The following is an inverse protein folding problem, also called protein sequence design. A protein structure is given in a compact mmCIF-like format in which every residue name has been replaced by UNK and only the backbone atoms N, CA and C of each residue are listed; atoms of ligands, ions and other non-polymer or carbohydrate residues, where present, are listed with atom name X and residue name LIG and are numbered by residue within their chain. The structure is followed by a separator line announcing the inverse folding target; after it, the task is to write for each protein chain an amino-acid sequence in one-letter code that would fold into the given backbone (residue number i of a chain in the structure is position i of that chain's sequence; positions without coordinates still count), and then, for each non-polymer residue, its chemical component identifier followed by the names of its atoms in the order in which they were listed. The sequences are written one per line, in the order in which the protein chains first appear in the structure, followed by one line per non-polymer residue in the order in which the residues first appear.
data_IF_240125037661
#
_entry.id   IF_240125037661
#
_cell.length_a   1.000
_cell.length_b   1.000
_cell.length_c   1.000
_cell.angle_alpha   90.00
_cell.angle_beta   90.00
_cell.angle_gamma   90.00
#
_symmetry.space_group_name_H-M   'P 1'
#
loop_
_entity.id
_entity.type
_entity.pdbx_description
1 polymer ?
#
# COMPACT_ATOMS: atom_id res chain seq x y z
N UNK A 1 -12.31 -23.99 -22.71
CA UNK A 1 -10.88 -24.61 -22.63
C UNK A 1 -10.23 -25.53 -24.12
N UNK A 2 -9.61 -25.54 -24.96
CA UNK A 2 -9.17 -26.40 -25.73
C UNK A 2 -8.57 -27.81 -25.47
N UNK A 3 -8.85 -28.66 -26.45
CA UNK A 3 -8.63 -29.91 -25.74
C UNK A 3 -7.35 -29.90 -25.61
N UNK A 4 -6.41 -29.41 -26.39
CA UNK A 4 -4.66 -29.06 -26.16
C UNK A 4 -4.61 -28.75 -25.17
N UNK A 5 -5.39 -28.16 -24.05
CA UNK A 5 -4.78 -27.51 -22.94
C UNK A 5 -4.94 -28.81 -22.10
N UNK A 6 -6.29 -29.94 -21.91
CA UNK A 6 -6.55 -30.89 -20.99
C UNK A 6 -5.01 -32.16 -21.53
N UNK A 7 -4.57 -31.99 -22.39
CA UNK A 7 -3.54 -32.78 -23.05
C UNK A 7 -1.93 -32.31 -22.45
N UNK A 8 -1.64 -31.28 -22.26
CA UNK A 8 -0.76 -30.61 -21.56
C UNK A 8 -0.78 -30.97 -19.92
N UNK A 9 -2.37 -31.00 -19.72
CA UNK A 9 -2.55 -31.05 -18.13
C UNK A 9 -1.86 -33.04 -17.73
N UNK A 10 -2.47 -32.89 -18.23
CA UNK A 10 -2.41 -34.51 -18.20
C UNK A 10 -1.42 -35.18 -18.38
N UNK A 11 -0.12 -34.91 -19.23
CA UNK A 11 0.68 -35.12 -19.07
C UNK A 11 1.56 -34.31 -18.38
N UNK A 12 1.40 -33.22 -17.89
CA UNK A 12 2.02 -32.61 -16.37
C UNK A 12 2.03 -33.40 -15.29
N UNK A 13 0.78 -34.15 -15.26
CA UNK A 13 0.59 -34.87 -13.75
C UNK A 13 1.21 -36.06 -14.17
N UNK A 14 1.15 -36.47 -15.04
CA UNK A 14 2.19 -37.95 -15.43
C UNK A 14 3.46 -37.90 -15.08
N UNK A 15 4.33 -36.49 -15.12
CA UNK A 15 5.27 -36.57 -15.37
C UNK A 15 6.06 -36.70 -13.79
N UNK A 16 4.79 -36.30 -12.78
CA UNK A 16 5.44 -36.47 -11.47
C UNK A 16 4.99 -37.87 -11.10
N UNK A 17 6.25 -38.42 -10.52
CA UNK A 17 6.57 -39.65 -9.78
C UNK A 17 5.73 -40.58 -9.01
N UNK A 18 5.48 -41.32 -8.77
CA UNK A 18 3.76 -42.16 -8.38
C UNK A 18 2.74 -41.73 -9.24
N UNK A 19 2.49 -40.88 -10.05
CA UNK A 19 1.10 -40.28 -10.79
C UNK A 19 1.17 -40.39 -12.48
N UNK A 20 1.94 -41.21 -12.79
CA UNK A 20 2.42 -41.86 -13.69
C UNK A 20 0.92 -42.54 -14.87
N UNK A 21 0.47 -43.00 -14.03
CA UNK A 21 -1.09 -43.85 -14.73
C UNK A 21 -1.89 -43.14 -13.94
N UNK A 22 -2.24 -41.73 -13.16
CA UNK A 22 -3.02 -40.80 -12.74
C UNK A 22 -4.63 -40.89 -13.82
N UNK A 23 -5.51 -41.46 -13.47
CA UNK A 23 -6.88 -40.97 -14.09
C UNK A 23 -7.12 -39.53 -13.71
N UNK A 24 -7.65 -38.64 -14.44
CA UNK A 24 -8.11 -37.17 -13.66
C UNK A 24 -9.41 -37.24 -14.10
N UNK A 25 -9.95 -37.56 -12.59
CA UNK A 25 -11.40 -37.19 -12.56
C UNK A 25 -12.20 -36.11 -12.85
N UNK A 26 -11.55 -34.99 -12.43
CA UNK A 26 -12.09 -33.68 -12.95
C UNK A 26 -10.80 -32.81 -13.33
N UNK A 27 -10.89 -32.20 -14.14
CA UNK A 27 -10.14 -31.46 -14.28
C UNK A 27 -10.12 -29.96 -13.64
N UNK A 28 -8.86 -29.33 -13.48
CA UNK A 28 -9.32 -27.60 -12.54
C UNK A 28 -9.62 -26.33 -13.77
N UNK A 29 -10.36 -25.69 -13.46
CA UNK A 29 -10.97 -24.80 -14.48
C UNK A 29 -9.77 -23.79 -14.10
N UNK A 30 -9.91 -22.77 -15.38
CA UNK A 30 -9.18 -21.47 -15.10
C UNK A 30 -10.14 -20.47 -15.59
N UNK A 31 -10.13 -19.17 -14.75
CA UNK A 31 -10.65 -17.96 -15.08
C UNK A 31 -9.83 -17.12 -15.72
N UNK A 32 -10.39 -16.61 -16.63
CA UNK A 32 -9.76 -15.84 -17.77
C UNK A 32 -10.57 -14.52 -17.68
N UNK A 33 -10.32 -13.63 -17.66
CA UNK A 33 -10.79 -12.14 -17.52
C UNK A 33 -10.71 -10.90 -18.87
N UNK A 34 -11.48 -10.88 -19.19
CA UNK A 34 -11.31 -9.57 -19.98
C UNK A 34 -10.81 -8.33 -19.06
N UNK A 35 -10.17 -7.34 -19.80
CA UNK A 35 -9.59 -6.42 -19.03
C UNK A 35 -8.61 -5.47 -20.66
N UNK A 36 -8.86 -3.79 -20.36
CA UNK A 36 -8.35 -3.22 -21.01
C UNK A 36 -6.99 -3.09 -20.77
N UNK A 37 -6.31 -2.15 -21.67
CA UNK A 37 -5.26 -1.83 -21.65
C UNK A 37 -4.96 -0.78 -20.55
N UNK A 38 -4.21 -0.98 -19.38
CA UNK A 38 -4.18 -0.63 -18.42
C UNK A 38 -3.34 0.95 -18.81
N UNK A 39 -2.77 1.22 -20.05
CA UNK A 39 -1.46 1.80 -20.63
C UNK A 39 -3.04 3.38 -20.85
N UNK A 40 -4.07 2.78 -20.95
CA UNK A 40 -5.37 3.94 -22.07
C UNK A 40 -5.65 4.86 -20.64
N UNK A 41 -5.19 4.21 -19.48
CA UNK A 41 -5.80 5.40 -18.09
C UNK A 41 -5.06 6.24 -17.70
N UNK A 42 -5.64 7.35 -17.23
CA UNK A 42 -4.75 8.42 -16.96
C UNK A 42 -4.20 8.43 -15.45
N UNK A 43 -3.55 8.79 -14.66
CA UNK A 43 -2.88 8.86 -13.43
C UNK A 43 -4.88 8.88 -12.63
N UNK A 44 -6.04 9.69 -12.54
CA UNK A 44 -6.96 9.15 -12.28
C UNK A 44 -7.66 8.59 -12.53
N UNK A 45 -7.78 7.37 -13.30
CA UNK A 45 -8.13 6.52 -13.59
C UNK A 45 -9.46 6.95 -14.65
N UNK A 46 -8.81 7.93 -15.35
CA UNK A 46 -10.28 7.84 -16.37
C UNK A 46 -9.79 7.81 -17.72
N UNK A 47 -10.45 7.09 -18.62
CA UNK A 47 -10.06 6.40 -19.85
C UNK A 47 -9.77 8.11 -20.81
N UNK A 48 -8.59 7.26 -21.68
CA UNK A 48 -7.80 8.46 -22.19
C UNK A 48 -9.13 8.71 -23.75
N UNK A 49 -9.03 8.02 -24.26
CA UNK A 49 -10.15 7.66 -25.92
C UNK A 49 -11.60 7.91 -25.33
N UNK A 50 -12.44 8.12 -24.33
CA UNK A 50 -13.53 7.78 -23.80
C UNK A 50 -13.81 9.08 -22.50
N UNK A 51 -14.29 10.81 -22.80
CA UNK A 51 -14.04 11.36 -22.22
C UNK A 51 -15.62 10.86 -20.87
N UNK A 52 -14.73 11.01 -19.70
CA UNK A 52 -15.98 11.18 -19.05
C UNK A 52 -16.26 9.42 -18.16
N UNK A 53 -15.60 8.52 -19.10
CA UNK A 53 -15.15 7.16 -18.45
C UNK A 53 -14.52 7.06 -17.42
N UNK A 54 -14.47 6.41 -16.43
CA UNK A 54 -13.79 5.86 -15.27
C UNK A 54 -13.79 4.28 -15.25
N UNK A 55 -12.45 3.82 -15.02
CA UNK A 55 -12.76 2.46 -14.47
C UNK A 55 -11.99 1.78 -13.52
N UNK A 56 -12.54 0.60 -13.04
CA UNK A 56 -12.08 0.22 -11.64
C UNK A 56 -11.80 -1.52 -11.26
N UNK A 57 -10.82 -2.19 -10.74
CA UNK A 57 -11.30 -3.35 -10.41
C UNK A 57 -10.46 -4.06 -11.75
N UNK A 58 -10.88 -5.34 -11.71
CA UNK A 58 -10.81 -6.00 -12.70
C UNK A 58 -10.09 -5.71 -14.19
N UNK A 59 -11.33 -4.61 -14.54
CA UNK A 59 -11.02 -4.39 -16.22
C UNK A 59 -9.83 -3.58 -16.25
N UNK A 60 -8.83 -3.04 -15.12
CA UNK A 60 -7.91 -2.82 -15.59
C UNK A 60 -6.89 -3.45 -15.42
N UNK A 61 -6.88 -4.48 -15.41
CA UNK A 61 -5.74 -5.73 -15.59
C UNK A 61 -5.66 -6.36 -13.68
N UNK A 62 -6.23 -5.65 -12.85
CA UNK A 62 -6.11 -6.45 -11.44
C UNK A 62 -6.72 -7.74 -10.95
N UNK A 63 -6.58 -8.31 -10.13
CA UNK A 63 -6.94 -9.82 -9.94
C UNK A 63 -7.37 -9.86 -8.48
N UNK A 64 -7.19 -8.85 -7.34
CA UNK A 64 -7.17 -8.86 -5.72
C UNK A 64 -8.60 -7.28 -5.62
N UNK A 65 -9.49 -7.92 -4.74
CA UNK A 65 -10.54 -7.58 -4.03
C UNK A 65 -10.06 -5.95 -3.80
N UNK A 66 -8.64 -6.17 -2.95
CA UNK A 66 -8.46 -4.75 -2.59
C UNK A 66 -8.16 -3.78 -2.96
N UNK A 67 -7.33 -4.36 -5.03
CA UNK A 67 -7.22 -3.50 -5.46
C UNK A 67 -8.26 -2.99 -5.75
N UNK A 68 -9.51 -3.58 -6.25
CA UNK A 68 -10.84 -2.79 -6.82
C UNK A 68 -11.43 -2.32 -6.41
N UNK A 69 -11.67 -2.25 -5.06
CA UNK A 69 -12.10 -1.03 -3.81
C UNK A 69 -11.02 0.17 -3.93
N UNK A 70 -9.80 -0.26 -3.86
CA UNK A 70 -8.88 1.07 -3.88
C UNK A 70 -9.45 1.99 -5.08
N UNK A 71 -9.10 1.25 -6.40
CA UNK A 71 -8.95 2.00 -7.66
C UNK A 71 -10.82 2.22 -7.71
N UNK A 72 -12.08 1.81 -7.29
CA UNK A 72 -12.99 1.96 -7.03
C UNK A 72 -13.61 3.66 -6.70
N UNK A 73 -12.61 3.56 -5.74
CA UNK A 73 -12.74 4.53 -4.51
C UNK A 73 -12.16 5.89 -5.43
N UNK A 74 -10.85 5.70 -5.76
CA UNK A 74 -9.97 6.33 -6.39
C UNK A 74 -11.08 7.07 -7.46
N UNK A 75 -11.39 6.20 -8.42
CA UNK A 75 -12.13 6.57 -9.69
C UNK A 75 -13.41 7.28 -9.51
N UNK A 76 -13.95 7.23 -8.48
CA UNK A 76 -15.39 7.84 -7.75
C UNK A 76 -15.10 9.29 -7.47
N UNK A 77 -14.31 8.95 -6.49
CA UNK A 77 -13.86 10.45 -6.40
C UNK A 77 -13.47 11.18 -7.06
N UNK A 78 -12.41 10.69 -8.68
CA UNK A 78 -12.03 11.45 -9.36
C UNK A 78 -13.65 12.05 -10.90
N UNK A 79 -14.38 11.43 -11.00
CA UNK A 79 -15.39 11.44 -10.87
C UNK A 79 -16.25 12.60 -10.59
N UNK A 80 -16.51 12.43 -9.60
CA UNK A 80 -16.92 13.75 -8.78
C UNK A 80 -16.51 15.03 -8.67
N UNK A 81 -15.20 14.81 -8.71
CA UNK A 81 -13.76 15.95 -9.00
C UNK A 81 -14.62 17.25 -10.21
N UNK A 82 -14.11 15.72 -11.20
CA UNK A 82 -14.63 16.03 -12.37
C UNK A 82 -15.99 16.82 -12.79
N UNK A 83 -16.80 16.55 -11.99
CA UNK A 83 -18.28 17.53 -12.11
C UNK A 83 -18.05 18.52 -11.56
N UNK A 84 -17.40 19.00 -10.33
CA UNK A 84 -17.33 20.01 -9.94
C UNK A 84 -16.39 20.64 -10.60
N UNK A 85 -16.05 20.47 -11.72
CA UNK A 85 -14.44 21.05 -12.04
C UNK A 85 -13.39 21.64 -10.87
N UNK A 86 -13.09 20.47 -9.93
CA UNK A 86 -11.71 20.59 -9.31
C UNK A 86 -10.93 19.81 -9.63
N UNK A 87 -10.05 20.17 -9.56
CA UNK A 87 -8.46 19.18 -9.71
C UNK A 87 -8.80 17.77 -9.03
N UNK A 88 -7.98 16.50 -10.60
CA UNK A 88 -8.18 15.56 -10.20
C UNK A 88 -7.26 14.92 -8.74
N UNK A 89 -7.62 13.86 -7.78
CA UNK A 89 -6.84 13.47 -6.83
C UNK A 89 -5.98 12.50 -7.73
N UNK A 90 -4.82 12.93 -7.66
CA UNK A 90 -3.73 11.94 -8.12
C UNK A 90 -2.84 11.34 -6.84
N UNK A 91 -2.51 10.08 -6.62
CA UNK A 91 -1.98 9.98 -5.42
C UNK A 91 -0.41 9.37 -6.16
N UNK A 92 0.48 9.85 -4.86
CA UNK A 92 1.97 9.36 -5.62
C UNK A 92 2.28 8.12 -4.95
N UNK A 93 3.66 7.30 -5.29
CA UNK A 93 4.43 6.36 -5.02
C UNK A 93 4.78 6.39 -3.77
N UNK A 94 4.90 7.83 -3.43
CA UNK A 94 5.43 7.80 -2.25
C UNK A 94 4.28 7.81 -0.67
N UNK A 95 3.42 8.68 -1.09
CA UNK A 95 2.12 8.73 -0.17
C UNK A 95 1.25 7.71 -0.01
N UNK A 96 0.95 6.35 -0.71
CA UNK A 96 -0.06 5.22 -0.63
C UNK A 96 0.30 4.37 -1.76
N UNK A 97 0.11 3.18 -1.14
CA UNK A 97 -0.04 1.83 -1.86
C UNK A 97 -0.61 2.06 -3.06
N UNK A 98 -2.13 2.81 -2.92
CA UNK A 98 -3.19 3.09 -3.93
C UNK A 98 -2.59 3.90 -5.26
N UNK A 99 -1.46 4.78 -4.74
CA UNK A 99 -0.66 5.70 -5.74
C UNK A 99 0.62 4.77 -6.64
N UNK A 100 0.83 3.56 -5.83
CA UNK A 100 1.95 2.39 -6.06
C UNK A 100 1.39 1.92 -7.21
N UNK A 101 -0.36 1.73 -6.67
CA UNK A 101 -0.54 0.36 -7.81
C UNK A 101 -1.59 1.30 -8.80
N UNK A 102 -2.06 2.07 -9.09
CA UNK A 102 -2.58 2.90 -10.14
C UNK A 102 -0.94 3.63 -10.74
N UNK A 103 0.35 3.78 -10.36
CA UNK A 103 1.27 4.22 -11.29
C UNK A 103 1.79 2.96 -11.89
N UNK A 104 1.77 2.16 -11.39
CA UNK A 104 2.12 0.99 -11.73
C UNK A 104 1.32 0.55 -13.05
N UNK A 105 0.07 0.45 -12.85
CA UNK A 105 -1.00 0.39 -14.17
C UNK A 105 -1.14 1.18 -15.29
N UNK A 106 -1.03 2.67 -14.96
CA UNK A 106 -0.94 3.46 -16.11
C UNK A 106 0.42 3.34 -16.73
N UNK A 107 1.81 3.72 -16.16
CA UNK A 107 2.96 3.63 -16.95
C UNK A 107 3.74 2.13 -17.28
N UNK A 108 3.31 0.81 -16.31
CA UNK A 108 4.05 -0.24 -16.72
C UNK A 108 2.96 -1.07 -17.91
N UNK A 109 1.64 -0.92 -17.57
CA UNK A 109 0.84 -1.88 -18.00
C UNK A 109 0.68 -3.20 -17.07
N UNK A 110 0.25 -4.14 -17.71
CA UNK A 110 0.23 -5.33 -16.72
C UNK A 110 -0.21 -6.42 -18.21
N UNK A 111 0.98 -7.18 -18.09
CA UNK A 111 1.36 -8.33 -19.44
C UNK A 111 0.29 -9.59 -18.42
N UNK A 112 -0.18 -9.72 -17.19
CA UNK A 112 -0.47 -10.67 -16.51
C UNK A 112 -1.38 -10.34 -15.07
N UNK A 113 -2.56 -10.49 -14.75
CA UNK A 113 -3.60 -10.11 -13.82
C UNK A 113 -2.51 -9.64 -12.59
N UNK A 114 -2.61 -8.22 -12.53
CA UNK A 114 -1.76 -7.49 -11.40
C UNK A 114 -2.31 -7.78 -10.06
N UNK A 115 -1.19 -8.02 -9.25
CA UNK A 115 -1.60 -8.17 -7.60
C UNK A 115 -0.77 -6.95 -6.88
N UNK A 116 -1.13 -6.74 -5.52
CA UNK A 116 -0.68 -5.47 -4.48
C UNK A 116 0.92 -6.36 -3.89
N UNK A 117 1.65 -6.07 -4.15
CA UNK A 117 2.80 -7.09 -3.38
C UNK A 117 3.67 -5.47 -2.32
N UNK A 118 4.02 -5.46 -1.31
CA UNK A 118 4.81 -5.03 -0.50
C UNK A 118 6.33 -4.64 -1.31
N UNK A 119 6.73 -5.73 -1.63
CA UNK A 119 7.57 -6.18 -2.91
C UNK A 119 7.68 -4.71 -3.67
N UNK A 120 6.88 -4.08 -4.48
CA UNK A 120 6.60 -3.84 -5.12
C UNK A 120 7.10 -2.16 -5.29
N UNK A 121 6.90 -1.66 -4.04
CA UNK A 121 7.24 -0.11 -3.27
C UNK A 121 8.32 0.02 -2.78
N UNK A 122 8.86 0.94 -3.72
CA UNK A 122 10.38 1.44 -3.42
C UNK A 122 10.32 1.72 -1.62
N UNK A 123 9.00 2.41 -1.18
CA UNK A 123 8.79 3.23 -0.46
C UNK A 123 8.51 2.15 0.75
N UNK A 124 8.67 1.42 0.90
CA UNK A 124 7.33 0.20 1.99
C UNK A 124 7.97 0.21 3.36
N UNK A 125 9.04 0.67 3.65
CA UNK A 125 9.29 1.31 4.96
C UNK A 125 8.83 2.61 5.40
N UNK A 126 8.39 3.43 4.56
CA UNK A 126 7.70 4.39 4.89
C UNK A 126 5.82 4.31 4.89
N UNK A 127 5.48 3.55 4.03
CA UNK A 127 4.08 3.39 3.75
C UNK A 127 3.90 2.47 5.00
N UNK A 128 3.49 2.74 6.10
CA UNK A 128 2.64 2.15 6.77
C UNK A 128 1.60 2.03 7.48
N UNK A 129 1.11 1.09 7.76
CA UNK A 129 -0.77 1.20 8.43
C UNK A 129 -0.69 1.85 9.59
N UNK A 130 0.21 2.46 11.14
CA UNK A 130 0.51 2.95 11.97
C UNK A 130 0.21 4.67 11.53
N UNK A 131 1.10 5.44 10.21
CA UNK A 131 1.09 6.32 9.70
C UNK A 131 0.40 6.89 8.78
N UNK A 132 -1.24 5.75 7.94
CA UNK A 132 -1.62 6.19 7.19
C UNK A 132 -2.46 7.80 7.13
N UNK A 133 -2.90 7.46 8.32
CA UNK A 133 -3.74 8.61 9.04
C UNK A 133 -2.96 10.34 8.35
N UNK A 134 -2.02 10.12 8.80
CA UNK A 134 -1.03 11.19 8.83
C UNK A 134 -0.45 11.42 7.41
N UNK A 135 -0.17 10.57 6.42
CA UNK A 135 -0.24 10.40 5.10
C UNK A 135 -1.27 11.12 4.33
N UNK A 136 -2.82 10.71 4.67
CA UNK A 136 -3.68 10.74 3.14
C UNK A 136 -4.99 11.68 4.41
N UNK A 137 -4.97 12.24 5.35
CA UNK A 137 -5.83 13.19 5.72
C UNK A 137 -6.26 14.43 4.94
N UNK A 138 -5.06 15.05 4.58
CA UNK A 138 -5.39 16.24 4.41
C UNK A 138 -5.82 15.77 2.79
N UNK A 139 -5.30 14.77 1.62
CA UNK A 139 -5.99 14.24 0.74
C UNK A 139 -7.71 13.70 0.49
N UNK A 140 -8.49 13.50 2.05
CA UNK A 140 -9.63 12.98 2.47
C UNK A 140 -10.12 14.19 2.54
N UNK A 141 -9.99 15.06 3.86
CA UNK A 141 -10.91 16.56 3.83
C UNK A 141 -10.39 16.88 2.59
N UNK A 142 -9.74 17.46 1.74
CA UNK A 142 -9.90 18.24 0.39
C UNK A 142 -10.89 17.70 -0.22
N UNK A 143 -11.33 16.42 -1.03
CA UNK A 143 -12.25 16.02 -1.38
C UNK A 143 -13.53 15.82 -0.83
N UNK A 144 -13.44 16.20 0.45
CA UNK A 144 -14.84 15.98 1.37
C UNK A 144 -15.24 14.11 2.06
N UNK A 145 -14.13 13.80 2.28
CA UNK A 145 -14.60 11.88 2.87
C UNK A 145 -13.72 11.96 4.12
N UNK A 146 -13.46 12.93 4.58
CA UNK A 146 -13.08 13.26 6.26
C UNK A 146 -13.92 14.01 6.66
N UNK A 147 -14.31 13.61 7.63
CA UNK A 147 -14.92 14.81 8.45
C UNK A 147 -13.98 15.53 9.38
N UNK A 148 -14.62 16.69 9.10
CA UNK A 148 -13.91 18.05 9.97
C UNK A 148 -13.30 17.89 11.12
N UNK A 149 -14.47 17.45 12.27
CA UNK A 149 -13.40 16.89 13.95
C UNK A 149 -12.61 15.61 13.70
N UNK A 150 -12.57 14.58 12.68
CA UNK A 150 -11.72 13.79 12.31
C UNK A 150 -10.78 14.48 11.80
N UNK A 151 -10.28 15.08 10.92
CA UNK A 151 -9.22 16.26 10.54
C UNK A 151 -8.21 16.70 11.37
N UNK A 152 -9.35 17.26 12.51
CA UNK A 152 -8.63 18.15 13.47
C UNK A 152 -7.50 16.52 14.24
N UNK A 153 -8.22 16.17 14.88
CA UNK A 153 -7.64 15.01 15.47
C UNK A 153 -6.34 14.46 15.10
N UNK A 154 -6.71 14.33 13.87
CA UNK A 154 -4.95 14.00 13.17
C UNK A 154 -4.17 14.83 13.38
N UNK A 155 -4.85 16.39 12.73
CA UNK A 155 -3.61 17.46 13.15
C UNK A 155 -3.19 17.85 14.41
N UNK A 156 -3.56 17.26 15.57
CA UNK A 156 -3.80 17.48 17.21
C UNK A 156 -2.78 16.54 17.26
N UNK A 157 -3.02 15.32 16.70
CA UNK A 157 -1.84 14.45 16.81
C UNK A 157 -0.33 14.59 16.06
N UNK A 158 -0.59 15.10 15.09
CA UNK A 158 0.69 15.89 14.44
C UNK A 158 1.71 16.70 15.07
N UNK A 159 0.40 17.35 15.88
CA UNK A 159 1.46 18.61 16.78
C UNK A 159 2.09 17.96 17.87
N UNK A 160 1.24 17.16 18.57
CA UNK A 160 1.74 16.35 20.25
C UNK A 160 2.64 15.72 19.58
N UNK A 161 2.78 14.88 17.95
CA UNK A 161 4.21 14.13 18.09
C UNK A 161 5.19 14.93 17.94
N UNK A 162 5.66 15.99 17.26
CA UNK A 162 6.62 17.09 17.00
C UNK A 162 6.81 17.96 18.50
N UNK A 163 5.68 18.57 19.47
CA UNK A 163 6.20 18.66 20.69
C UNK A 163 6.97 17.68 21.33
N UNK A 164 6.64 16.21 21.10
CA UNK A 164 7.29 15.16 21.95
C UNK A 164 8.36 14.82 21.52
N UNK A 165 8.79 15.09 20.04
CA UNK A 165 10.51 15.05 19.56
C UNK A 165 10.69 15.83 20.08
N UNK A 166 10.38 17.38 19.97
CA UNK A 166 11.47 18.33 20.40
C UNK A 166 11.60 18.19 21.89
N UNK A 167 10.58 17.60 22.97
CA UNK A 167 10.91 17.40 24.08
C UNK A 167 11.95 16.42 24.68
N UNK A 168 11.38 15.26 23.76
CA UNK A 168 12.73 14.45 23.85
C UNK A 168 13.92 13.98 23.51
N UNK A 169 14.79 15.21 22.36
CA UNK A 169 15.45 16.02 22.23
C UNK A 169 16.48 16.70 22.72
N UNK A 170 15.55 17.66 23.67
CA UNK A 170 16.03 18.42 24.28
C UNK A 170 16.67 17.98 25.98
N UNK A 171 15.48 16.20 25.70
CA UNK A 171 15.44 15.97 27.68
C UNK A 171 17.02 15.03 27.60
N UNK A 172 18.01 15.92 27.97
CA UNK A 172 19.48 15.11 28.58
C UNK A 172 19.22 14.47 29.76
N UNK A 173 19.72 13.17 29.88
CA UNK A 173 19.90 12.10 30.89
C UNK A 173 21.50 11.51 31.09
N UNK A 174 21.81 12.30 32.09
CA UNK A 174 22.90 11.73 32.48
C UNK A 174 23.26 10.71 32.76
N UNK A 175 24.61 9.58 33.05
CA UNK A 175 25.05 8.63 34.11
C UNK A 175 24.29 8.70 35.28
N UNK A 176 23.50 7.74 35.35
CA UNK A 176 23.41 7.10 36.99
C UNK A 176 22.79 5.58 36.91
N UNK A 177 22.85 5.01 38.44
CA UNK A 177 23.07 3.97 38.22
C UNK A 177 21.67 3.14 38.02
N UNK A 178 20.60 3.85 38.30
CA UNK A 178 18.97 3.24 37.86
C UNK A 178 18.68 3.21 36.51
N UNK A 179 18.96 4.24 35.61
CA UNK A 179 19.00 3.81 34.51
C UNK A 179 20.09 3.28 34.09
N UNK A 180 21.20 3.29 34.16
CA UNK A 180 22.05 2.11 33.39
C UNK A 180 21.56 0.83 33.93
N UNK A 181 21.07 0.22 35.20
CA UNK A 181 20.49 -0.60 35.25
C UNK A 181 19.80 -0.87 34.63
N UNK A 182 18.70 -0.42 34.55
CA UNK A 182 17.54 -0.16 33.10
C UNK A 182 17.90 -0.71 31.79
N UNK A 183 19.04 -0.40 31.34
CA UNK A 183 19.51 -0.18 30.00
C UNK A 183 20.43 -1.29 29.93
N UNK A 184 21.04 -2.19 30.98
CA UNK A 184 21.94 -3.26 31.57
C UNK A 184 20.71 -4.53 30.79
N UNK A 185 19.47 -4.19 31.96
CA UNK A 185 18.58 -5.37 32.18
C UNK A 185 17.82 -5.76 30.57
N UNK A 186 17.62 -4.79 30.13
CA UNK A 186 16.95 -5.28 28.29
C UNK A 186 18.05 -5.40 27.32
N UNK A 187 19.35 -5.54 27.86
CA UNK A 187 20.35 -5.84 26.77
C UNK A 187 20.97 -4.25 25.95
N UNK A 188 20.97 -3.34 26.19
CA UNK A 188 21.27 -2.07 26.28
C UNK A 188 22.54 -1.53 26.78
N UNK A 189 22.97 -0.72 26.34
CA UNK A 189 24.82 -0.36 26.66
C UNK A 189 24.28 1.19 27.68
N UNK A 190 24.87 0.75 28.78
CA UNK A 190 25.01 1.80 29.74
C UNK A 190 25.35 3.15 29.12
N UNK A 191 24.43 4.36 29.89
CA UNK A 191 25.21 5.77 29.40
C UNK A 191 26.34 6.24 30.30
N UNK A 192 27.47 6.61 29.43
CA UNK A 192 28.89 7.01 30.47
C UNK A 192 28.66 8.38 30.79
N UNK A 193 28.71 9.45 29.63
CA UNK A 193 28.75 10.38 30.20
C UNK A 193 26.83 11.02 30.08
N UNK A 194 26.38 11.15 29.03
CA UNK A 194 24.86 12.01 28.86
C UNK A 194 24.77 11.24 27.83
N UNK A 195 22.64 11.27 27.52
CA UNK A 195 22.45 10.74 25.93
C UNK A 195 21.24 11.62 26.06
N UNK A 196 20.95 12.03 24.97
CA UNK A 196 19.37 12.74 25.40
C UNK A 196 17.92 11.24 24.84
N UNK A 197 16.92 11.57 25.15
CA UNK A 197 16.07 10.82 25.23
C UNK A 197 15.71 10.34 23.91
N UNK A 198 15.99 11.25 23.03
CA UNK A 198 15.73 10.68 21.84
C UNK A 198 16.98 9.73 21.21
N UNK A 199 18.20 10.02 21.61
CA UNK A 199 19.43 8.70 21.17
C UNK A 199 19.28 7.12 21.94
N UNK A 200 18.66 7.59 23.03
CA UNK A 200 18.04 6.38 23.82
C UNK A 200 17.23 5.45 23.10
N UNK A 201 16.16 5.84 22.54
CA UNK A 201 15.01 5.25 22.26
C UNK A 201 14.99 5.13 20.81
N UNK A 202 16.19 5.25 19.74
CA UNK A 202 16.77 4.91 18.87
C UNK A 202 17.62 3.77 19.01
N UNK A 203 18.02 3.57 20.19
CA UNK A 203 19.14 1.91 20.33
C UNK A 203 17.46 0.90 20.23
N UNK A 204 18.45 -0.21 19.68
CA UNK A 204 18.00 -1.60 19.59
C UNK A 204 17.23 -2.21 21.19
N UNK A 205 16.29 -2.55 21.51
CA UNK A 205 15.41 -2.93 22.51
C UNK A 205 15.23 -1.94 23.48
N UNK A 206 15.39 -0.80 23.37
CA UNK A 206 14.88 0.57 24.33
C UNK A 206 13.23 0.74 24.27
#
# INVERSE_FOLDING_TARGET
SSAASDVYKRQMYRSIIGLENCKIMRYGYAIEYDCIDSLDLTPALAFKKLKGIYTAGQINGTSGYEEAAAQGLLAGINAALKIKKEEPLVLTRDSSYIGMLVDDLVTKGTNEPYRVMTSRSEYRLLLRQDNADLRLCEAGYRVGLLPKERYRAVKEKELAIEREKERLGALRLGSFPELNRTLEAIGSTPVKESATMSELLRRPGV
#
